data_IF_414028690828
#
_entry.id   IF_414028690828
#
_cell.length_a   1.000
_cell.length_b   1.000
_cell.length_c   1.000
_cell.angle_alpha   90.00
_cell.angle_beta   90.00
_cell.angle_gamma   90.00
#
_symmetry.space_group_name_H-M   'P 1'
#
loop_
_entity.id
_entity.type
_entity.pdbx_description
1 polymer ?
#
# COMPACT_ATOMS: atom_id res chain seq x y z
N UNK A 1 -14.73 -15.99 -39.64
CA UNK A 1 -14.08 -16.53 -38.01
C UNK A 1 -14.02 -15.90 -36.89
N UNK A 2 -15.07 -16.40 -36.08
CA UNK A 2 -14.60 -15.67 -34.63
C UNK A 2 -13.36 -15.70 -33.90
N UNK A 3 -12.91 -14.84 -33.32
CA UNK A 3 -11.91 -14.84 -32.82
C UNK A 3 -12.08 -15.52 -31.25
N UNK A 4 -11.26 -17.01 -31.52
CA UNK A 4 -11.48 -17.14 -29.97
C UNK A 4 -10.55 -16.69 -28.83
N UNK A 5 -11.41 -15.75 -28.28
CA UNK A 5 -10.55 -15.04 -26.75
C UNK A 5 -9.85 -16.10 -26.40
N UNK A 6 -8.28 -16.08 -26.04
CA UNK A 6 -8.05 -17.16 -25.07
C UNK A 6 -8.74 -16.26 -23.75
N UNK A 7 -9.59 -16.59 -23.08
CA UNK A 7 -10.27 -16.22 -21.58
C UNK A 7 -9.33 -16.89 -20.43
N UNK A 8 -8.12 -16.88 -19.49
CA UNK A 8 -7.69 -17.34 -19.19
C UNK A 8 -6.66 -16.91 -18.30
N UNK A 9 -6.28 -16.05 -18.49
CA UNK A 9 -4.83 -14.69 -17.83
C UNK A 9 -5.93 -13.12 -17.25
N UNK A 10 -5.88 -13.26 -16.26
CA UNK A 10 -6.48 -12.30 -15.74
C UNK A 10 -5.34 -10.88 -16.40
N UNK A 11 -6.19 -10.02 -16.49
CA UNK A 11 -6.26 -8.70 -16.96
C UNK A 11 -5.03 -7.98 -16.58
N UNK A 12 -4.11 -7.45 -17.12
CA UNK A 12 -3.34 -6.67 -16.51
C UNK A 12 -3.06 -5.76 -15.38
N UNK A 13 -3.90 -5.13 -15.77
CA UNK A 13 -4.94 -4.06 -14.73
C UNK A 13 -4.67 -4.05 -13.30
N UNK A 14 -5.40 -5.40 -13.61
CA UNK A 14 -5.75 -6.24 -12.29
C UNK A 14 -4.85 -6.56 -11.04
N UNK A 15 -3.42 -7.13 -11.91
CA UNK A 15 -2.36 -7.67 -11.77
C UNK A 15 -1.46 -6.27 -10.89
N UNK A 16 -1.47 -5.41 -12.16
CA UNK A 16 -0.74 -4.32 -11.36
C UNK A 16 -1.66 -3.39 -10.58
N UNK A 17 -3.21 -3.29 -10.12
CA UNK A 17 -3.57 -3.04 -8.91
C UNK A 17 -2.65 -3.80 -7.71
N UNK A 18 -3.25 -5.51 -7.79
CA UNK A 18 -2.24 -6.15 -6.86
C UNK A 18 -1.26 -6.21 -6.30
N UNK A 19 -0.20 -5.39 -7.32
CA UNK A 19 1.16 -5.49 -7.00
C UNK A 19 1.38 -3.89 -6.00
N UNK A 20 0.19 -2.60 -6.62
CA UNK A 20 0.66 -1.50 -5.96
C UNK A 20 0.34 -1.32 -4.81
N UNK A 21 -0.71 -2.22 -4.50
CA UNK A 21 -1.22 -2.85 -2.78
C UNK A 21 -0.64 -2.72 -1.91
N UNK A 22 -0.51 -2.23 -0.91
CA UNK A 22 0.62 -2.52 0.64
C UNK A 22 0.08 -2.95 0.91
N UNK A 23 1.15 -3.95 1.00
CA UNK A 23 1.46 -5.08 2.10
C UNK A 23 2.98 -5.64 2.20
N UNK A 24 3.40 -6.02 3.75
CA UNK A 24 4.08 -6.27 4.15
C UNK A 24 4.81 -5.69 4.82
N UNK A 25 6.08 -5.60 5.17
CA UNK A 25 6.97 -4.53 5.90
C UNK A 25 7.59 -3.66 4.94
N UNK A 26 7.20 -2.52 5.44
CA UNK A 26 7.70 -1.06 4.78
C UNK A 26 8.47 -0.18 5.48
N UNK A 27 9.54 0.46 4.89
CA UNK A 27 9.96 1.28 5.38
C UNK A 27 9.47 2.80 6.07
N UNK A 28 10.01 3.97 5.98
CA UNK A 28 9.25 4.90 6.42
C UNK A 28 8.02 5.35 5.51
N UNK A 29 7.32 5.92 5.90
CA UNK A 29 6.01 6.42 4.57
C UNK A 29 5.76 7.85 5.55
N UNK A 30 5.88 8.58 4.80
CA UNK A 30 5.50 10.00 5.42
C UNK A 30 4.47 10.24 5.22
N UNK A 31 2.98 10.71 6.07
CA UNK A 31 1.74 11.14 6.37
C UNK A 31 2.05 12.33 5.62
N UNK A 32 0.44 12.74 4.68
CA UNK A 32 0.48 14.02 4.54
C UNK A 32 -0.09 14.83 6.04
N UNK A 33 0.02 14.58 7.09
CA UNK A 33 0.16 15.44 8.55
C UNK A 33 1.33 15.70 9.38
N UNK A 34 2.42 15.14 8.02
CA UNK A 34 4.06 15.41 8.56
C UNK A 34 4.25 13.93 9.93
N UNK A 35 3.42 13.02 10.13
CA UNK A 35 3.81 12.01 10.59
C UNK A 35 4.81 10.91 9.69
N UNK A 36 5.50 10.07 10.37
CA UNK A 36 6.31 8.86 9.74
C UNK A 36 5.85 7.92 10.29
N UNK A 37 5.48 6.98 9.72
CA UNK A 37 5.23 5.23 10.03
C UNK A 37 6.52 4.26 9.62
N UNK A 38 6.83 3.44 10.18
CA UNK A 38 7.55 2.58 10.22
C UNK A 38 7.25 1.05 10.07
N UNK A 39 6.77 0.21 9.58
CA UNK A 39 6.45 -1.12 9.72
C UNK A 39 5.32 -1.92 8.75
N UNK A 40 4.85 -2.78 9.16
CA UNK A 40 3.87 -3.90 8.13
C UNK A 40 2.66 -2.92 7.74
N UNK A 41 2.30 -2.87 6.66
CA UNK A 41 1.35 -2.90 5.75
C UNK A 41 0.42 -3.70 5.36
N UNK A 42 -0.80 -3.66 5.64
CA UNK A 42 -2.34 -5.02 4.58
C UNK A 42 -3.00 -3.82 3.82
N UNK A 43 -3.11 -4.13 2.60
CA UNK A 43 -4.49 -3.35 1.80
C UNK A 43 -3.68 -2.00 2.22
N UNK A 44 -3.28 -1.30 1.59
CA UNK A 44 -3.14 0.44 1.92
C UNK A 44 -3.46 0.62 3.61
N UNK A 45 -3.40 -0.04 4.54
CA UNK A 45 -3.49 0.13 5.50
C UNK A 45 -2.14 -0.06 6.81
N UNK A 46 -2.44 0.53 7.84
CA UNK A 46 -1.01 0.22 8.71
C UNK A 46 -1.39 -1.03 9.13
N UNK A 47 -0.65 -2.16 9.28
CA UNK A 47 -0.66 -3.52 10.16
C UNK A 47 0.85 -4.08 10.47
N UNK A 48 0.06 -4.82 12.02
CA UNK A 48 1.05 -5.61 12.36
C UNK A 48 1.98 -4.64 13.22
N UNK A 49 3.43 -4.58 13.91
CA UNK A 49 4.14 -4.35 14.07
C UNK A 49 4.74 -3.03 13.64
N UNK A 50 5.40 -1.88 14.55
CA UNK A 50 5.53 -0.78 13.42
C UNK A 50 5.72 0.38 14.50
N UNK A 51 6.77 1.14 14.18
CA UNK A 51 6.73 2.40 14.46
C UNK A 51 6.48 3.79 14.24
N UNK A 52 4.96 4.71 14.79
CA UNK A 52 4.51 5.71 14.45
C UNK A 52 5.38 6.46 15.51
N UNK A 53 6.00 7.63 14.64
CA UNK A 53 6.82 8.91 14.81
C UNK A 53 5.65 10.01 14.79
N UNK A 54 4.89 10.58 15.56
CA UNK A 54 3.93 12.01 15.43
C UNK A 54 4.81 12.79 15.73
N UNK A 55 4.92 13.96 14.44
CA UNK A 55 5.20 15.07 14.67
C UNK A 55 4.16 15.84 15.54
N UNK A 56 4.77 16.11 16.97
CA UNK A 56 4.20 16.80 18.10
C UNK A 56 3.73 18.45 17.28
N UNK A 57 3.18 18.09 17.00
CA UNK A 57 2.24 20.40 16.57
C UNK A 57 2.44 20.47 18.13
N UNK A 58 3.64 21.02 18.62
CA UNK A 58 3.56 22.52 19.90
C UNK A 58 2.43 23.17 19.58
N UNK A 59 1.55 22.43 20.53
CA UNK A 59 0.29 23.46 21.16
C UNK A 59 1.17 24.18 22.06
N UNK A 60 1.83 25.51 22.00
CA UNK A 60 1.67 26.32 22.60
C UNK A 60 0.32 27.14 22.75
#
# INVERSE_FOLDING_TARGET
MPFLKLTGKEPLNKILDRMAQKNGMRHTIYLTNGDKYTGGWLNDKKHGKGTEVYKKTGAI
#
